data_IF_523439206984
#
_entry.id   IF_523439206984
#
_cell.length_a   1.000
_cell.length_b   1.000
_cell.length_c   1.000
_cell.angle_alpha   90.00
_cell.angle_beta   90.00
_cell.angle_gamma   90.00
#
_symmetry.space_group_name_H-M   'P 1'
#
loop_
_entity.id
_entity.type
_entity.pdbx_description
1 polymer ?
#
# COMPACT_ATOMS: atom_id res chain seq x y z
N UNK A 1 -0.73 -15.75 19.65
CA UNK A 1 -1.25 -14.44 20.81
C UNK A 1 -0.67 -13.57 19.83
N UNK A 2 -1.64 -12.03 19.40
CA UNK A 2 -1.86 -10.91 19.12
C UNK A 2 -1.87 -10.12 20.08
N UNK A 3 -0.08 -9.38 20.11
CA UNK A 3 0.04 -8.23 20.89
C UNK A 3 -0.30 -7.11 20.65
N UNK A 4 -1.06 -6.93 21.51
CA UNK A 4 -1.59 -5.71 21.39
C UNK A 4 -1.33 -4.62 22.27
N UNK A 5 -0.69 -3.46 21.36
CA UNK A 5 -0.16 -2.13 22.46
C UNK A 5 -1.34 -0.88 21.94
N UNK A 6 -1.64 -0.49 23.21
CA UNK A 6 -1.81 0.63 23.61
C UNK A 6 -0.57 2.09 23.02
N UNK A 7 -1.58 2.63 22.41
CA UNK A 7 -1.22 4.14 21.38
C UNK A 7 -1.65 5.80 22.43
N UNK A 8 -1.16 5.68 23.32
CA UNK A 8 -1.66 7.56 23.15
C UNK A 8 -1.36 8.48 22.51
N UNK A 9 -1.72 9.16 22.10
CA UNK A 9 -1.74 10.26 20.93
C UNK A 9 -2.34 11.28 21.23
N UNK A 10 -1.45 12.73 21.28
CA UNK A 10 -2.57 14.13 21.60
C UNK A 10 -2.85 14.53 19.79
N UNK A 11 -4.14 14.69 19.70
CA UNK A 11 -5.01 15.23 18.61
C UNK A 11 -5.17 16.61 18.79
N UNK A 12 -4.84 17.60 17.78
CA UNK A 12 -5.66 18.82 17.78
C UNK A 12 -7.44 18.53 17.96
N UNK A 13 -8.18 19.13 18.96
CA UNK A 13 -9.29 19.24 18.81
C UNK A 13 -9.99 19.86 17.43
N UNK A 14 -9.68 20.33 16.57
CA UNK A 14 -10.34 20.64 15.34
C UNK A 14 -10.06 18.99 14.82
N UNK A 15 -9.31 18.65 14.59
CA UNK A 15 -9.12 17.41 13.93
C UNK A 15 -9.85 16.19 14.67
N UNK A 16 -10.01 16.28 15.82
CA UNK A 16 -10.88 15.08 16.41
C UNK A 16 -12.81 15.23 16.21
N UNK A 17 -12.74 16.61 16.16
CA UNK A 17 -14.07 17.14 15.64
C UNK A 17 -14.21 16.82 14.47
N UNK A 18 -13.42 17.09 13.62
CA UNK A 18 -13.66 16.42 11.97
C UNK A 18 -13.85 14.76 12.22
N UNK A 19 -13.09 14.23 12.87
CA UNK A 19 -13.01 12.35 12.89
C UNK A 19 -14.04 12.31 13.89
N UNK A 20 -14.48 12.80 14.59
CA UNK A 20 -15.91 12.59 15.05
C UNK A 20 -16.81 12.76 14.30
N UNK A 21 -17.17 13.55 13.44
CA UNK A 21 -18.10 14.32 12.85
C UNK A 21 -18.08 12.50 11.66
N UNK A 22 -17.02 12.39 11.02
CA UNK A 22 -17.03 11.48 9.60
C UNK A 22 -17.22 9.99 10.75
N UNK A 23 -16.83 9.93 12.13
CA UNK A 23 -16.71 8.79 12.80
C UNK A 23 -18.64 8.37 13.02
N UNK A 24 -19.30 9.69 13.18
CA UNK A 24 -20.72 9.72 13.17
C UNK A 24 -21.38 9.05 11.90
N UNK A 25 -20.94 9.69 10.75
CA UNK A 25 -21.52 9.59 9.54
C UNK A 25 -21.39 7.87 9.42
N UNK A 26 -20.20 7.94 9.17
CA UNK A 26 -20.03 6.07 9.25
C UNK A 26 -20.58 4.95 9.95
N UNK A 27 -21.21 5.78 11.23
CA UNK A 27 -21.82 4.71 12.55
C UNK A 27 -20.96 4.15 13.40
N UNK A 28 -19.60 4.43 13.40
CA UNK A 28 -18.25 3.85 13.98
C UNK A 28 -18.19 4.36 14.98
N UNK A 29 -16.91 3.96 15.94
CA UNK A 29 -16.52 4.59 16.95
C UNK A 29 -15.32 5.09 16.68
N UNK A 30 -15.13 5.79 17.48
CA UNK A 30 -13.90 7.20 17.43
C UNK A 30 -12.45 6.27 16.78
N UNK A 31 -12.83 5.30 18.12
CA UNK A 31 -11.15 4.01 18.23
C UNK A 31 -11.46 3.74 17.04
N UNK A 32 -12.29 2.95 16.20
CA UNK A 32 -12.82 2.54 15.15
C UNK A 32 -12.08 2.85 14.23
N UNK A 33 -12.72 4.45 14.26
CA UNK A 33 -11.72 5.46 12.63
C UNK A 33 -10.58 5.50 12.92
N UNK A 34 -10.36 5.79 14.43
CA UNK A 34 -8.68 5.62 14.13
C UNK A 34 -7.85 4.30 13.96
N UNK A 35 -8.47 3.14 14.15
CA UNK A 35 -7.55 2.41 13.96
C UNK A 35 -7.81 2.09 12.07
N UNK A 36 -8.43 2.38 11.70
CA UNK A 36 -8.90 2.38 10.13
C UNK A 36 -7.63 3.59 9.30
N UNK A 37 -7.72 4.83 10.29
CA UNK A 37 -6.85 5.34 9.45
C UNK A 37 -5.47 5.05 9.81
N UNK A 38 -5.21 4.48 11.23
CA UNK A 38 -3.63 3.81 11.06
C UNK A 38 -2.97 2.98 10.49
N UNK A 39 -4.09 1.90 9.87
CA UNK A 39 -4.00 0.92 8.78
C UNK A 39 -4.14 1.29 7.58
N UNK A 40 -4.79 2.79 7.17
CA UNK A 40 -4.25 2.96 6.15
C UNK A 40 -3.08 3.42 5.36
N UNK A 41 -2.99 4.58 7.03
CA UNK A 41 -1.58 4.94 6.57
C UNK A 41 -0.30 4.02 6.56
N UNK A 42 -0.32 2.99 7.39
CA UNK A 42 0.67 2.00 7.00
C UNK A 42 0.15 0.97 5.89
N UNK A 43 -0.49 1.03 5.18
CA UNK A 43 -0.65 0.28 4.05
C UNK A 43 -0.15 1.51 2.80
N UNK A 44 -0.34 2.43 3.01
CA UNK A 44 0.01 3.76 2.05
C UNK A 44 1.40 4.12 2.21
N UNK A 45 2.11 4.09 3.81
CA UNK A 45 3.77 4.03 3.53
C UNK A 45 4.61 2.93 3.72
N UNK A 46 3.89 2.00 4.13
CA UNK A 46 5.00 0.35 4.30
C UNK A 46 4.89 0.12 2.57
N UNK A 47 4.24 0.73 1.67
CA UNK A 47 4.12 0.52 0.00
C UNK A 47 5.17 -0.27 -0.16
N UNK A 48 4.76 -1.42 -0.61
CA UNK A 48 5.37 -2.80 -1.16
C UNK A 48 6.60 -3.22 -0.20
N UNK A 49 6.50 -4.37 0.98
CA UNK A 49 7.58 -4.67 1.45
C UNK A 49 8.53 -5.19 0.37
N UNK A 50 10.03 -4.34 0.61
CA UNK A 50 11.30 -4.45 -0.22
C UNK A 50 11.49 -5.82 0.02
N UNK A 51 10.79 -6.98 1.03
CA UNK A 51 11.40 -8.19 1.21
C UNK A 51 10.61 -9.15 0.98
N UNK A 52 9.13 -8.72 0.55
CA UNK A 52 8.05 -9.77 -0.17
C UNK A 52 8.76 -10.44 -1.29
N UNK A 53 8.59 -11.69 -1.20
CA UNK A 53 8.83 -12.79 -1.77
C UNK A 53 8.45 -12.52 -3.73
N UNK A 54 7.12 -11.75 -3.57
CA UNK A 54 6.17 -11.09 -4.90
C UNK A 54 7.40 -10.37 -5.46
N UNK A 55 7.73 -9.26 -4.64
CA UNK A 55 8.34 -7.98 -5.13
C UNK A 55 10.03 -7.93 -5.34
N UNK A 56 10.51 -9.34 -4.81
CA UNK A 56 11.88 -9.77 -5.29
C UNK A 56 11.32 -10.22 -6.24
N UNK A 57 11.33 -9.54 -7.21
CA UNK A 57 11.83 -9.49 -8.81
C UNK A 57 12.83 -9.69 -8.74
N UNK A 58 14.07 -10.71 -8.56
CA UNK A 58 15.20 -10.36 -9.32
C UNK A 58 15.36 -9.91 -10.66
N UNK A 59 15.53 -9.31 -10.92
CA UNK A 59 16.29 -8.30 -12.06
C UNK A 59 17.07 -9.82 -12.49
N UNK A 60 16.51 -10.51 -12.76
CA UNK A 60 16.94 -11.11 -14.08
C UNK A 60 17.38 -10.33 -15.15
N UNK A 61 18.28 -10.05 -15.29
CA UNK A 61 19.00 -9.52 -16.30
C UNK A 61 19.05 -10.30 -17.31
N UNK A 62 17.73 -9.79 -18.14
CA UNK A 62 17.65 -10.33 -19.43
C UNK A 62 18.81 -9.79 -20.22
N UNK A 63 19.36 -11.02 -20.72
CA UNK A 63 20.80 -10.97 -21.18
C UNK A 63 20.54 -9.44 -22.39
N UNK A 64 21.12 -8.68 -22.67
CA UNK A 64 20.75 -7.21 -23.63
C UNK A 64 20.64 -7.94 -24.90
N UNK A 65 20.67 -9.01 -25.77
CA UNK A 65 20.30 -9.91 -26.51
C UNK A 65 18.55 -9.36 -27.13
N UNK A 66 18.21 -9.63 -26.10
CA UNK A 66 16.15 -10.09 -26.88
C UNK A 66 15.73 -8.82 -26.68
N UNK A 67 16.35 -7.42 -26.59
CA UNK A 67 15.46 -6.10 -27.16
C UNK A 67 15.99 -5.63 -28.62
N UNK A 68 17.04 -6.31 -29.30
CA UNK A 68 17.11 -5.55 -30.84
C UNK A 68 16.09 -6.64 -31.73
N UNK A 69 14.96 -6.83 -32.08
CA UNK A 69 14.09 -7.42 -32.80
C UNK A 69 12.67 -7.34 -32.84
N UNK A 70 11.95 -6.74 -32.78
CA UNK A 70 10.82 -6.85 -32.97
C UNK A 70 10.11 -6.33 -34.04
N UNK A 71 10.75 -6.18 -35.02
CA UNK A 71 10.34 -5.98 -36.81
C UNK A 71 10.69 -7.22 -37.37
N UNK A 72 11.21 -7.80 -36.80
CA UNK A 72 11.60 -8.75 -37.93
C UNK A 72 10.73 -10.22 -38.03
N UNK A 73 9.68 -10.60 -37.46
CA UNK A 73 9.15 -11.43 -37.15
C UNK A 73 7.99 -11.90 -38.44
N UNK A 74 7.47 -10.46 -38.63
CA UNK A 74 6.77 -10.45 -40.06
C UNK A 74 6.49 -10.67 -41.55
N UNK A 75 7.85 -10.87 -41.34
CA UNK A 75 8.02 -10.95 -43.07
C UNK A 75 8.51 -12.45 -43.59
N UNK A 76 7.54 -13.49 -42.95
CA UNK A 76 8.50 -14.57 -43.60
C UNK A 76 7.05 -15.67 -44.17
N UNK A 77 6.18 -15.41 -43.80
CA UNK A 77 4.90 -16.29 -44.76
C UNK A 77 4.32 -15.83 -45.80
N UNK A 78 4.74 -16.38 -47.32
CA UNK A 78 3.96 -16.12 -48.26
C UNK A 78 4.43 -17.27 -49.18
#
# INVERSE_FOLDING_TARGET
MSEIKYIQSELNINIYHELKKTAEKEGISIKEAIREAVLEWVREKSGFDKEDPFFKMHTFRASKDLSENHDEIYEGKK
#
